data_IF_744337875365
#
_entry.id   IF_744337875365
#
_cell.length_a   1.000
_cell.length_b   1.000
_cell.length_c   1.000
_cell.angle_alpha   90.00
_cell.angle_beta   90.00
_cell.angle_gamma   90.00
#
_symmetry.space_group_name_H-M   'P 1'
#
loop_
_entity.id
_entity.type
_entity.pdbx_description
1 polymer ?
#
# COMPACT_ATOMS: atom_id res chain seq x y z
N UNK A 1 -21.99 -73.70 -3.16
CA UNK A 1 -22.03 -72.49 -4.70
C UNK A 1 -23.63 -71.89 -4.21
N UNK A 2 -23.81 -70.90 -3.97
CA UNK A 2 -23.04 -69.57 -4.52
C UNK A 2 -23.19 -67.99 -3.63
N UNK A 3 -22.43 -67.87 -3.12
CA UNK A 3 -21.72 -66.37 -3.50
C UNK A 3 -22.34 -64.94 -2.65
N UNK A 4 -21.92 -64.16 -1.50
CA UNK A 4 -21.86 -63.13 -1.63
C UNK A 4 -20.52 -62.01 -0.99
N UNK A 5 -19.95 -61.49 -1.77
CA UNK A 5 -19.04 -60.72 -1.46
C UNK A 5 -19.44 -59.49 -0.88
N UNK A 6 -18.50 -59.50 0.44
CA UNK A 6 -18.91 -58.05 1.04
C UNK A 6 -17.78 -57.49 1.85
N UNK A 7 -16.51 -56.81 1.50
CA UNK A 7 -15.71 -56.12 1.99
C UNK A 7 -15.66 -55.23 3.15
N UNK A 8 -15.24 -55.53 3.60
CA UNK A 8 -14.69 -54.42 4.81
C UNK A 8 -13.37 -54.36 5.71
N UNK A 9 -12.52 -53.42 4.76
CA UNK A 9 -11.44 -53.02 5.81
C UNK A 9 -11.45 -51.88 6.69
N UNK A 10 -11.08 -51.94 7.92
CA UNK A 10 -11.32 -50.45 9.26
C UNK A 10 -9.87 -49.90 9.21
N UNK A 11 -9.76 -49.33 9.02
CA UNK A 11 -8.73 -48.13 10.02
C UNK A 11 -7.29 -47.93 10.18
N UNK A 12 -6.45 -46.69 9.79
CA UNK A 12 -5.65 -46.59 10.10
C UNK A 12 -5.98 -44.83 10.89
N UNK A 13 -5.92 -44.74 12.06
CA UNK A 13 -5.15 -44.32 13.05
C UNK A 13 -4.83 -42.37 12.42
N UNK A 14 -5.79 -41.72 13.30
CA UNK A 14 -6.06 -39.81 13.26
C UNK A 14 -5.10 -39.47 14.33
N UNK A 15 -3.93 -39.30 13.46
CA UNK A 15 -2.85 -38.01 14.16
C UNK A 15 -3.35 -36.96 13.81
N UNK A 16 -3.86 -36.61 15.47
CA UNK A 16 -4.14 -35.13 15.83
C UNK A 16 -2.36 -34.37 15.53
N UNK A 17 -2.67 -33.52 14.88
CA UNK A 17 -1.61 -32.69 14.73
C UNK A 17 -2.09 -31.31 15.34
N UNK A 18 -0.94 -30.86 16.56
CA UNK A 18 -1.18 -30.03 17.23
C UNK A 18 -0.97 -28.38 16.08
N UNK A 19 -2.07 -27.64 16.07
CA UNK A 19 -1.75 -26.50 15.00
C UNK A 19 -1.55 -25.04 15.77
N UNK A 20 -0.48 -24.97 16.19
CA UNK A 20 0.27 -23.76 16.86
C UNK A 20 -0.55 -22.86 15.89
N UNK A 21 -1.57 -22.17 16.37
CA UNK A 21 -2.13 -21.09 15.86
C UNK A 21 -1.20 -19.91 16.34
N UNK A 22 -0.19 -19.16 15.66
CA UNK A 22 0.69 -17.99 15.67
C UNK A 22 -0.44 -16.78 15.28
N UNK A 23 -0.75 -16.06 16.21
CA UNK A 23 -1.43 -14.81 15.85
C UNK A 23 -0.52 -13.46 15.20
N UNK A 24 -0.39 -13.75 13.85
CA UNK A 24 0.39 -13.13 12.85
C UNK A 24 -0.53 -11.69 13.10
N UNK A 25 -0.24 -10.64 14.19
CA UNK A 25 -0.79 -9.16 13.72
C UNK A 25 -0.21 -8.91 12.26
N UNK A 26 -1.83 -8.91 11.98
CA UNK A 26 -1.56 -7.91 10.07
C UNK A 26 -1.62 -6.30 10.65
N UNK A 27 -0.02 -5.63 10.24
CA UNK A 27 0.28 -4.53 9.92
C UNK A 27 -0.59 -4.02 8.58
N UNK A 28 -1.19 -3.31 8.57
CA UNK A 28 -1.15 -2.12 7.32
C UNK A 28 -0.89 -2.63 6.58
N UNK A 29 -0.49 -2.79 5.63
CA UNK A 29 0.59 -3.36 4.83
C UNK A 29 0.16 -2.55 3.58
N UNK A 30 0.93 -0.99 3.35
CA UNK A 30 1.48 -0.23 2.47
C UNK A 30 2.94 -0.41 2.10
N UNK A 31 3.18 -0.15 0.65
CA UNK A 31 4.33 0.12 0.04
C UNK A 31 4.98 1.29 0.29
N UNK A 32 5.94 1.55 1.18
CA UNK A 32 6.28 2.91 1.50
C UNK A 32 7.11 3.35 0.76
N UNK A 33 6.77 4.88 0.22
CA UNK A 33 7.08 5.27 -0.99
C UNK A 33 9.08 5.19 -0.66
N UNK A 34 9.41 5.01 -1.85
CA UNK A 34 10.86 4.03 -2.27
C UNK A 34 11.06 2.47 -2.19
N UNK A 35 10.04 1.99 -1.39
CA UNK A 35 9.98 0.41 -1.23
C UNK A 35 9.85 -0.11 -2.21
N UNK A 36 9.97 -1.42 -2.32
CA UNK A 36 9.85 -2.76 -3.20
C UNK A 36 7.86 -2.67 -3.71
N UNK A 37 7.84 -3.00 -4.22
CA UNK A 37 6.16 -3.51 -5.44
C UNK A 37 6.18 -4.65 -4.58
N UNK A 38 7.24 -6.04 -4.66
CA UNK A 38 6.43 -6.96 -3.76
C UNK A 38 5.76 -6.85 -2.42
N UNK A 39 6.41 -5.58 -2.22
CA UNK A 39 5.63 -5.10 -0.87
C UNK A 39 3.88 -5.31 -1.05
N UNK A 40 3.54 -4.63 -1.82
CA UNK A 40 2.30 -4.76 -2.53
C UNK A 40 1.43 -5.44 -2.70
N UNK A 41 1.90 -6.30 -3.64
CA UNK A 41 1.75 -7.82 -4.11
C UNK A 41 1.77 -8.79 -2.33
N UNK A 42 2.05 -8.35 -1.66
CA UNK A 42 1.73 -9.19 -0.13
C UNK A 42 0.58 -8.97 0.43
N UNK A 43 0.52 -7.73 0.04
CA UNK A 43 -0.48 -6.58 0.72
C UNK A 43 -1.67 -7.23 0.14
N UNK A 44 -1.87 -7.55 -1.33
CA UNK A 44 -2.77 -7.99 -1.99
C UNK A 44 -3.26 -9.53 -1.79
N UNK A 45 -2.41 -10.08 -1.35
CA UNK A 45 -2.80 -11.16 -0.80
C UNK A 45 -3.52 -11.75 1.04
N UNK A 46 -2.81 -10.66 1.41
CA UNK A 46 -2.93 -11.24 3.12
C UNK A 46 -4.46 -9.97 3.59
N UNK A 47 -5.12 -8.83 2.59
CA UNK A 47 -6.33 -8.33 2.62
C UNK A 47 -6.52 -8.46 1.61
N UNK A 48 -8.19 -8.70 1.59
CA UNK A 48 -9.18 -8.59 0.59
C UNK A 48 -9.42 -7.25 0.19
N UNK A 49 -8.57 -6.69 0.04
CA UNK A 49 -8.63 -4.91 -0.31
C UNK A 49 -8.78 -5.59 -2.05
N UNK A 50 -9.53 -4.16 -2.77
CA UNK A 50 -9.89 -4.47 -4.14
C UNK A 50 -8.60 -3.67 -4.96
N UNK A 51 -7.01 -4.20 -5.02
CA UNK A 51 -6.33 -3.50 -5.66
C UNK A 51 -6.41 -3.80 -7.25
N UNK A 52 -6.73 -2.61 -7.61
CA UNK A 52 -6.84 -2.34 -9.17
C UNK A 52 -5.66 -1.81 -9.53
N UNK A 53 -4.88 -3.29 -10.38
CA UNK A 53 -3.19 -2.55 -11.27
C UNK A 53 -3.54 -2.01 -12.15
N UNK A 54 -3.68 -0.55 -12.40
CA UNK A 54 -3.58 0.01 -14.14
C UNK A 54 -2.08 0.09 -14.21
N UNK A 55 -1.83 -0.66 -15.67
CA UNK A 55 -0.57 0.27 -16.33
C UNK A 55 -0.70 0.71 -17.22
N UNK A 56 0.18 2.18 -16.29
CA UNK A 56 0.79 3.29 -17.50
C UNK A 56 1.89 3.23 -18.53
N UNK A 57 2.15 4.01 -19.36
CA UNK A 57 3.32 3.71 -20.05
C UNK A 57 4.49 4.27 -19.09
N UNK A 58 5.53 2.88 -18.15
CA UNK A 58 6.91 2.69 -17.79
C UNK A 58 6.17 3.07 -16.42
N UNK A 59 4.64 2.33 -15.80
CA UNK A 59 4.83 2.42 -14.16
C UNK A 59 3.40 1.64 -14.65
N UNK A 60 3.65 0.99 -13.23
CA UNK A 60 2.15 0.06 -12.64
C UNK A 60 1.26 1.26 -11.31
N UNK A 61 0.01 1.06 -11.25
CA UNK A 61 -0.68 1.78 -10.03
C UNK A 61 -1.54 0.83 -9.27
N UNK A 62 -1.02 0.54 -8.08
CA UNK A 62 -1.90 -0.26 -7.38
C UNK A 62 -2.78 0.96 -6.36
N UNK A 63 -3.89 0.59 -6.33
CA UNK A 63 -5.04 1.45 -6.17
C UNK A 63 -5.46 0.52 -4.48
N UNK A 64 -5.85 1.42 -3.28
CA UNK A 64 -6.51 0.35 -2.33
C UNK A 64 -6.97 1.38 -1.82
N UNK A 65 -7.81 0.68 -0.50
CA UNK A 65 -8.96 1.49 0.14
C UNK A 65 -8.93 1.93 1.68
N UNK A 66 -8.27 2.51 2.41
CA UNK A 66 -7.73 2.33 4.26
C UNK A 66 -9.14 1.80 4.57
N UNK A 67 -9.47 1.76 6.01
CA UNK A 67 -10.67 1.34 7.18
C UNK A 67 -11.40 2.58 6.85
N UNK A 68 -10.43 3.91 6.78
CA UNK A 68 -11.04 5.25 7.66
C UNK A 68 -12.06 5.63 5.87
N UNK A 69 -12.14 4.67 4.90
CA UNK A 69 -12.36 4.98 3.14
C UNK A 69 -11.25 6.01 2.67
N UNK A 70 -10.39 6.37 3.36
CA UNK A 70 -9.51 6.71 2.09
C UNK A 70 -8.89 5.74 1.18
N UNK A 71 -9.09 6.52 -0.13
CA UNK A 71 -8.68 5.88 -1.60
C UNK A 71 -6.61 6.17 -1.34
N UNK A 72 -6.22 5.30 -1.61
CA UNK A 72 -5.06 5.35 -1.45
C UNK A 72 -4.44 5.09 -3.03
N UNK A 73 -3.02 5.17 -3.63
CA UNK A 73 -2.61 5.25 -5.08
C UNK A 73 -1.11 4.49 -4.51
N UNK A 74 -0.57 4.06 -5.13
CA UNK A 74 0.94 3.85 -5.43
C UNK A 74 1.22 3.36 -6.66
N UNK A 75 2.11 3.87 -7.21
CA UNK A 75 3.22 4.24 -8.26
C UNK A 75 4.40 3.67 -8.23
N UNK A 76 4.67 2.50 -8.79
CA UNK A 76 5.71 1.75 -9.30
C UNK A 76 6.22 1.54 -10.80
N UNK A 77 7.58 2.05 -10.52
CA UNK A 77 8.38 2.33 -11.47
C UNK A 77 8.49 0.50 -12.65
N UNK A 78 8.73 0.39 -13.29
CA UNK A 78 9.68 -0.81 -14.12
C UNK A 78 11.19 -1.53 -13.09
N UNK A 79 11.77 -0.66 -12.14
CA UNK A 79 12.48 -1.15 -11.53
C UNK A 79 12.21 -1.51 -9.82
N UNK A 80 10.80 -1.64 -9.86
CA UNK A 80 9.84 -2.34 -9.15
C UNK A 80 9.86 -1.18 -7.67
N UNK A 81 10.24 -0.05 -7.89
CA UNK A 81 10.10 1.03 -6.62
C UNK A 81 8.69 1.72 -6.60
N UNK A 82 8.55 1.97 -5.59
CA UNK A 82 7.16 3.44 -5.70
C UNK A 82 8.06 4.64 -5.52
N UNK A 83 7.61 4.77 -6.62
CA UNK A 83 8.30 6.51 -6.98
C UNK A 83 7.47 7.44 -6.91
N UNK A 84 6.17 7.45 -6.34
CA UNK A 84 4.79 8.03 -6.03
C UNK A 84 3.73 7.14 -5.22
N UNK A 85 2.93 8.45 -4.37
CA UNK A 85 1.42 7.76 -4.26
C UNK A 85 0.87 9.05 -3.79
N UNK A 86 -0.62 8.63 -3.89
CA UNK A 86 -1.60 10.02 -3.84
C UNK A 86 -2.92 8.93 -2.79
N UNK A 87 -3.29 10.39 -2.18
CA UNK A 87 -4.46 10.11 -1.29
C UNK A 87 -5.56 10.28 -1.55
N UNK A 88 -6.56 10.06 -1.25
CA UNK A 88 -8.16 10.93 -1.08
C UNK A 88 -9.19 10.52 -0.41
N UNK A 89 -9.65 10.97 0.40
CA UNK A 89 -10.77 10.49 1.35
C UNK A 89 -11.33 11.26 2.70
N UNK A 90 -11.89 10.78 3.30
CA UNK A 90 -12.40 11.71 4.51
C UNK A 90 -11.45 11.47 5.68
N UNK A 91 -10.13 10.99 5.89
CA UNK A 91 -9.17 10.85 6.71
C UNK A 91 -8.27 11.23 6.02
N UNK A 92 -7.03 11.15 6.88
CA UNK A 92 -5.40 11.30 6.39
C UNK A 92 -5.26 9.81 6.53
N UNK A 93 -4.66 9.42 5.60
CA UNK A 93 -3.89 8.02 5.72
C UNK A 93 -2.68 8.31 6.78
N UNK A 94 -2.27 6.80 7.11
CA UNK A 94 -1.06 7.05 7.96
C UNK A 94 0.45 7.52 7.15
N UNK A 95 0.58 8.42 7.30
CA UNK A 95 1.90 9.72 6.64
C UNK A 95 2.71 8.89 6.83
N UNK A 96 3.18 8.50 8.16
CA UNK A 96 4.59 7.42 8.43
C UNK A 96 4.51 6.27 7.82
N UNK A 97 3.79 5.28 7.72
CA UNK A 97 3.98 4.66 6.48
C UNK A 97 4.21 4.80 5.66
N UNK A 98 3.14 5.46 4.96
CA UNK A 98 3.26 5.92 3.58
C UNK A 98 4.66 6.61 2.82
N UNK A 99 5.45 7.37 4.04
CA UNK A 99 6.22 8.25 3.48
C UNK A 99 7.69 7.23 3.98
N UNK A 100 7.26 5.99 4.47
CA UNK A 100 8.35 5.54 5.45
C UNK A 100 9.69 6.33 5.49
N UNK A 101 10.73 5.89 5.38
CA UNK A 101 12.60 6.98 5.31
C UNK A 101 12.31 8.34 5.35
N UNK A 102 11.23 8.81 4.31
CA UNK A 102 11.10 10.11 3.98
C UNK A 102 10.25 10.84 5.26
N UNK A 103 9.42 10.14 5.94
CA UNK A 103 9.23 10.73 6.94
C UNK A 103 9.69 11.80 7.74
N UNK A 104 10.78 11.47 7.83
CA UNK A 104 11.49 12.13 9.26
C UNK A 104 11.78 13.72 8.55
N UNK A 105 12.10 13.83 7.08
CA UNK A 105 12.25 14.60 5.95
C UNK A 105 11.27 15.78 6.27
N UNK A 106 9.89 14.52 6.01
CA UNK A 106 8.23 15.39 6.12
C UNK A 106 7.86 16.38 7.39
N UNK A 107 8.79 15.53 8.80
CA UNK A 107 7.88 16.39 9.48
C UNK A 107 8.91 17.32 10.56
N UNK A 108 10.41 17.02 9.79
CA UNK A 108 11.65 18.23 10.27
C UNK A 108 11.74 19.44 9.37
N UNK A 109 10.91 19.25 8.31
CA UNK A 109 10.67 20.56 6.74
C UNK A 109 9.86 21.68 8.01
N UNK A 110 10.42 22.98 8.01
CA UNK A 110 9.81 24.32 8.64
C UNK A 110 8.66 24.58 7.81
N UNK A 111 8.81 24.46 6.23
CA UNK A 111 7.80 24.57 5.31
C UNK A 111 6.71 23.91 5.58
N UNK A 112 6.54 22.65 6.25
CA UNK A 112 5.97 21.61 6.26
C UNK A 112 4.65 22.15 7.10
N UNK A 113 5.35 23.25 8.09
CA UNK A 113 4.72 23.68 9.37
C UNK A 113 4.37 25.53 9.33
N UNK A 114 4.56 25.95 8.21
CA UNK A 114 4.18 27.10 8.00
C UNK A 114 2.92 27.22 7.39
N UNK A 115 2.95 26.05 6.58
CA UNK A 115 1.52 25.61 5.71
C UNK A 115 0.41 25.10 6.42
N UNK A 116 -1.02 25.55 7.27
CA UNK A 116 -1.66 25.53 7.99
C UNK A 116 -2.04 24.16 8.00
N UNK A 117 -3.02 23.20 9.36
CA UNK A 117 -3.40 22.04 9.37
C UNK A 117 -4.18 21.40 8.15
N UNK A 118 -4.53 22.41 7.27
CA UNK A 118 -5.63 22.43 5.75
C UNK A 118 -4.16 22.11 4.44
N UNK A 119 -3.63 22.56 4.85
CA UNK A 119 -2.80 22.62 3.64
C UNK A 119 -1.29 22.08 3.84
N UNK A 120 -0.83 21.43 3.25
CA UNK A 120 0.61 20.78 3.21
C UNK A 120 1.59 20.81 2.47
N UNK A 121 3.15 21.76 2.21
CA UNK A 121 3.53 21.50 0.82
C UNK A 121 4.89 21.22 1.46
N UNK A 122 5.89 21.14 0.62
CA UNK A 122 6.72 20.51 0.94
C UNK A 122 7.70 20.05 -0.83
N UNK A 123 8.46 20.72 -0.78
CA UNK A 123 9.09 20.64 -1.91
C UNK A 123 10.86 20.42 -1.64
N UNK A 124 11.24 19.49 -2.10
CA UNK A 124 12.96 19.04 -1.96
C UNK A 124 13.16 17.88 -2.78
N UNK A 125 14.50 17.75 -2.99
CA UNK A 125 15.06 16.76 -4.08
C UNK A 125 14.95 15.72 -3.99
N UNK A 126 14.90 15.28 -2.67
CA UNK A 126 14.59 14.40 -2.23
C UNK A 126 13.26 13.71 -2.10
N UNK A 127 12.32 14.33 -1.76
CA UNK A 127 10.50 14.15 -1.38
C UNK A 127 10.12 15.58 -2.01
N UNK A 128 9.15 15.61 -2.61
CA UNK A 128 8.21 16.39 -2.91
C UNK A 128 6.55 16.03 -2.28
N UNK A 129 6.05 16.96 -1.42
CA UNK A 129 4.45 16.15 -0.47
C UNK A 129 3.56 17.29 -0.95
N UNK A 130 2.50 17.66 -1.42
CA UNK A 130 1.46 18.28 -1.29
C UNK A 130 0.63 17.44 -0.96
N UNK A 131 -0.34 18.03 -0.09
CA UNK A 131 -1.35 17.71 0.62
C UNK A 131 -2.42 18.81 1.03
N UNK A 132 -3.88 18.76 1.17
CA UNK A 132 -5.22 19.34 1.53
C UNK A 132 -5.97 19.02 1.96
N UNK A 133 -6.23 19.35 2.94
CA UNK A 133 -7.62 19.04 3.85
C UNK A 133 -8.07 19.76 4.25
N UNK A 134 -10.20 19.98 4.11
CA UNK A 134 -10.72 19.99 4.98
C UNK A 134 -11.40 19.01 5.67
N UNK A 135 -12.35 19.50 6.97
CA UNK A 135 -13.26 18.71 7.49
C UNK A 135 -14.16 17.57 6.92
N UNK A 136 -13.48 15.95 6.80
CA UNK A 136 -14.10 15.29 6.11
C UNK A 136 -13.16 14.86 4.63
N UNK A 137 -12.45 15.47 3.73
CA UNK A 137 -11.84 15.83 2.61
C UNK A 137 -10.99 16.13 2.44
N UNK A 138 -9.42 15.02 2.73
CA UNK A 138 -8.17 15.09 2.53
C UNK A 138 -7.67 14.64 1.29
N UNK A 139 -7.01 15.62 0.43
CA UNK A 139 -6.39 14.55 -0.59
C UNK A 139 -4.61 15.12 -0.79
N UNK A 140 -3.68 14.08 -1.29
CA UNK A 140 -2.54 14.79 -1.70
C UNK A 140 -2.41 13.99 -2.20
N UNK A 141 -0.46 14.75 -2.54
CA UNK A 141 0.37 13.43 -3.21
C UNK A 141 1.68 13.51 -2.77
N UNK A 142 2.55 12.40 -2.71
CA UNK A 142 4.14 12.61 -2.38
C UNK A 142 4.93 11.47 -3.60
N UNK A 143 5.86 12.58 -4.10
CA UNK A 143 6.64 11.53 -5.10
C UNK A 143 8.12 11.89 -4.44
N UNK A 144 9.45 11.28 -5.28
CA UNK A 144 10.67 11.14 -5.03
C UNK A 144 11.09 11.78 -6.43
N UNK A 145 11.64 13.09 -6.79
CA UNK A 145 11.75 13.55 -8.42
C UNK A 145 12.72 12.71 -9.04
N UNK A 146 13.57 12.15 -8.12
CA UNK A 146 14.51 11.19 -8.73
C UNK A 146 14.27 9.61 -9.33
N UNK A 147 13.16 9.45 -8.74
CA UNK A 147 12.68 8.13 -9.40
C UNK A 147 11.44 8.42 -10.57
N UNK A 148 11.10 9.27 -10.79
CA UNK A 148 10.36 9.46 -11.81
C UNK A 148 10.38 8.84 -13.45
N UNK A 149 9.83 8.11 -13.37
CA UNK A 149 10.07 7.06 -14.92
C UNK A 149 9.81 8.16 -15.89
N UNK A 150 11.15 7.85 -16.73
CA UNK A 150 11.03 8.84 -17.96
C UNK A 150 9.92 8.69 -18.45
N UNK A 151 9.32 10.32 -18.73
CA UNK A 151 8.23 10.45 -20.05
C UNK A 151 6.87 10.27 -19.15
N UNK A 152 7.15 10.67 -17.67
CA UNK A 152 5.94 10.51 -16.98
C UNK A 152 5.27 12.18 -16.30
N UNK A 153 4.27 12.06 -16.61
CA UNK A 153 4.20 14.09 -16.16
C UNK A 153 3.35 13.68 -14.55
N UNK A 154 3.95 14.09 -14.01
CA UNK A 154 3.84 14.67 -12.42
C UNK A 154 2.10 14.71 -12.07
N UNK A 155 1.70 15.47 -13.14
CA UNK A 155 0.03 16.10 -13.44
C UNK A 155 -0.81 14.63 -13.95
N UNK A 156 -0.43 13.61 -14.44
CA UNK A 156 -0.77 12.54 -14.30
C UNK A 156 -1.60 11.22 -12.84
N UNK A 157 -0.51 11.92 -12.24
CA UNK A 157 -0.39 11.09 -10.66
C UNK A 157 -2.22 11.70 -9.83
N UNK A 158 -2.84 10.92 -9.78
CA UNK A 158 -4.25 11.06 -9.30
C UNK A 158 -4.95 10.61 -7.74
#
# INVERSE_FOLDING_TARGET
MPTQTRTRFPAPIMLVLAAATGVFLSLPAHATLGGAAESVERDRVQIKAVTRVQAGPGYTVHAMTAPSGTAIREYAGSDGKVFAVTWSGPAMPNLRQLLGNYFSTYTTDPAAKRSGHAHRQLDRPELVVHSRGRQRSFSGKAYVPSMIPTGVAIDELQ
#
